data_IF_666148644012
#
_entry.id   IF_666148644012
#
_cell.length_a   1.000
_cell.length_b   1.000
_cell.length_c   1.000
_cell.angle_alpha   90.00
_cell.angle_beta   90.00
_cell.angle_gamma   90.00
#
_symmetry.space_group_name_H-M   'P 1'
#
loop_
_entity.id
_entity.type
_entity.pdbx_description
1 polymer ?
#
# COMPACT_ATOMS: atom_id res chain seq x y z
N UNK A 1 -14.91 -23.43 -26.94
CA UNK A 1 -15.47 -22.32 -26.57
C UNK A 1 -16.83 -22.47 -26.48
N UNK A 2 -17.46 -22.10 -27.51
CA UNK A 2 -19.29 -22.08 -27.62
C UNK A 2 -20.02 -23.62 -27.23
N UNK A 3 -19.57 -24.76 -27.80
CA UNK A 3 -19.81 -25.71 -27.88
C UNK A 3 -19.33 -27.06 -26.55
N UNK A 4 -18.16 -25.80 -25.71
CA UNK A 4 -17.96 -26.90 -24.47
C UNK A 4 -19.10 -25.96 -23.49
N UNK A 5 -19.06 -24.62 -23.17
CA UNK A 5 -20.56 -24.21 -22.52
C UNK A 5 -21.57 -24.72 -22.92
N UNK A 6 -21.93 -25.27 -23.85
CA UNK A 6 -23.45 -26.32 -24.19
C UNK A 6 -23.70 -27.52 -23.13
N UNK A 7 -22.30 -27.78 -23.30
CA UNK A 7 -22.40 -29.14 -22.32
C UNK A 7 -22.64 -29.36 -20.90
N UNK A 8 -22.05 -28.27 -20.60
CA UNK A 8 -22.40 -27.59 -19.20
C UNK A 8 -23.95 -27.29 -18.49
N UNK A 9 -24.74 -27.70 -19.31
CA UNK A 9 -26.65 -27.21 -19.31
C UNK A 9 -26.70 -25.89 -19.19
N UNK A 10 -25.89 -24.65 -19.88
CA UNK A 10 -26.21 -23.49 -19.57
C UNK A 10 -27.04 -23.10 -21.01
N UNK A 11 -28.42 -22.73 -20.71
CA UNK A 11 -29.10 -22.60 -22.07
C UNK A 11 -28.86 -20.98 -22.29
N UNK A 12 -28.49 -20.52 -23.38
CA UNK A 12 -28.03 -19.43 -23.59
C UNK A 12 -29.44 -19.01 -24.65
N UNK A 13 -30.61 -18.65 -24.41
CA UNK A 13 -31.58 -17.79 -25.05
C UNK A 13 -32.04 -17.06 -24.14
N UNK A 14 -32.01 -15.65 -24.04
CA UNK A 14 -32.77 -14.53 -24.51
C UNK A 14 -32.05 -13.34 -25.35
N UNK A 15 -33.03 -12.96 -25.97
CA UNK A 15 -32.21 -12.24 -27.06
C UNK A 15 -32.72 -10.88 -26.99
N UNK A 16 -31.51 -9.61 -27.27
CA UNK A 16 -31.63 -8.41 -27.04
C UNK A 16 -32.80 -7.81 -27.53
N UNK A 17 -33.68 -7.95 -27.58
CA UNK A 17 -34.87 -6.66 -27.52
C UNK A 17 -35.20 -5.68 -26.33
N UNK A 18 -35.61 -4.79 -26.92
CA UNK A 18 -36.30 -4.15 -26.31
C UNK A 18 -37.29 -3.75 -24.91
N UNK A 19 -36.75 -3.36 -23.52
CA UNK A 19 -37.87 -3.08 -22.57
C UNK A 19 -36.95 -1.99 -21.73
N UNK A 20 -37.68 -0.51 -21.98
CA UNK A 20 -37.29 -0.01 -21.18
C UNK A 20 -38.94 0.01 -20.34
N UNK A 21 -38.89 -0.75 -19.20
CA UNK A 21 -39.92 -0.24 -18.38
C UNK A 21 -39.48 -1.15 -17.10
N UNK A 22 -39.48 -0.32 -16.22
CA UNK A 22 -39.76 -0.07 -14.79
C UNK A 22 -39.26 -1.56 -13.88
N UNK A 23 -38.26 -1.90 -12.88
CA UNK A 23 -37.96 -2.41 -11.94
C UNK A 23 -38.20 -1.71 -10.96
N UNK A 24 -39.00 -1.12 -9.87
CA UNK A 24 -38.47 -0.59 -8.16
C UNK A 24 -37.23 -1.12 -7.70
N UNK A 25 -36.51 -0.62 -7.52
CA UNK A 25 -35.66 -0.66 -6.28
C UNK A 25 -35.71 0.69 -5.73
N UNK A 26 -36.19 0.75 -5.21
CA UNK A 26 -36.61 2.42 -4.15
C UNK A 26 -35.32 2.25 -3.46
N UNK A 27 -34.85 3.04 -3.11
CA UNK A 27 -33.67 3.82 -1.69
C UNK A 27 -32.67 2.21 -1.55
N UNK A 28 -31.57 2.55 -2.50
CA UNK A 28 -30.26 1.90 -1.89
C UNK A 28 -29.07 3.27 -2.03
N UNK A 29 -29.43 4.49 -1.57
CA UNK A 29 -28.87 5.11 -1.47
C UNK A 29 -27.63 5.40 0.05
N UNK A 30 -26.49 5.28 -0.62
CA UNK A 30 -25.45 5.90 0.30
C UNK A 30 -24.92 4.98 1.25
N UNK A 31 -23.87 3.84 0.81
CA UNK A 31 -22.98 3.48 1.42
C UNK A 31 -22.09 2.74 0.21
N UNK A 32 -21.17 3.05 -0.01
CA UNK A 32 -19.62 2.33 -0.53
C UNK A 32 -18.57 3.59 -1.76
N UNK A 33 -18.95 4.80 -0.76
CA UNK A 33 -17.82 5.70 -1.60
C UNK A 33 -17.16 5.19 -0.69
N UNK A 34 -16.05 4.87 -0.82
CA UNK A 34 -14.46 4.59 -0.30
C UNK A 34 -14.57 6.26 0.40
N UNK A 35 -14.18 6.63 1.57
CA UNK A 35 -13.82 8.09 2.00
C UNK A 35 -13.32 8.75 0.77
N UNK A 36 -13.51 9.35 -0.11
CA UNK A 36 -12.97 9.88 -1.35
C UNK A 36 -11.69 10.54 -0.67
N UNK A 37 -11.89 11.49 0.25
CA UNK A 37 -10.95 12.25 0.86
C UNK A 37 -9.46 11.61 1.12
N UNK A 38 -9.51 9.80 1.34
CA UNK A 38 -8.81 9.64 2.15
C UNK A 38 -7.72 8.78 0.28
N UNK A 39 -8.64 8.62 -0.34
CA UNK A 39 -7.56 7.84 -1.54
C UNK A 39 -7.35 9.38 -2.07
N UNK A 40 -7.94 10.62 -2.25
CA UNK A 40 -7.55 11.56 -3.23
C UNK A 40 -6.32 11.97 -2.95
N UNK A 41 -5.85 12.02 -1.28
CA UNK A 41 -4.57 12.55 -0.62
C UNK A 41 -3.38 10.71 -1.29
N UNK A 42 -3.78 10.49 -1.85
CA UNK A 42 -2.79 9.26 -2.41
C UNK A 42 -3.10 8.95 -3.91
N UNK A 43 -3.56 9.79 -4.58
CA UNK A 43 -3.92 9.74 -6.05
C UNK A 43 -3.03 10.23 -6.54
N UNK A 44 -1.94 9.32 -7.75
CA UNK A 44 -0.59 10.25 -8.27
C UNK A 44 -1.32 11.12 -8.77
N UNK A 45 -0.73 12.53 -9.35
CA UNK A 45 -1.32 13.30 -10.58
C UNK A 45 -0.89 12.32 -11.20
N UNK A 46 -1.90 12.50 -12.79
CA UNK A 46 -0.74 12.18 -13.81
C UNK A 46 0.83 11.46 -14.20
N UNK A 47 0.65 12.79 -14.31
CA UNK A 47 2.17 13.38 -14.50
C UNK A 47 3.39 12.96 -13.64
N UNK A 48 2.88 12.32 -12.68
CA UNK A 48 3.85 11.81 -11.44
C UNK A 48 4.62 10.66 -11.29
N UNK A 49 3.46 9.51 -12.06
CA UNK A 49 4.36 8.79 -12.69
C UNK A 49 5.01 8.52 -14.13
N UNK A 50 5.02 8.99 -14.65
CA UNK A 50 5.74 9.60 -15.79
C UNK A 50 7.63 9.69 -15.01
N UNK A 51 7.47 10.64 -13.79
CA UNK A 51 8.69 10.97 -13.30
C UNK A 51 9.22 9.43 -12.60
N UNK A 52 8.23 8.39 -12.79
CA UNK A 52 9.25 7.39 -12.22
C UNK A 52 9.26 6.46 -13.30
N UNK A 53 9.62 7.07 -14.59
CA UNK A 53 9.87 6.32 -15.90
C UNK A 53 8.82 5.13 -16.38
N UNK A 54 8.02 5.34 -15.52
CA UNK A 54 6.97 4.26 -16.16
C UNK A 54 5.78 4.82 -16.97
N UNK A 55 5.85 4.65 -18.23
CA UNK A 55 4.76 5.02 -19.14
C UNK A 55 3.17 4.45 -18.75
N UNK A 56 2.15 6.10 -18.52
CA UNK A 56 1.23 5.87 -17.82
C UNK A 56 0.11 4.92 -18.89
N UNK A 57 0.39 4.71 -19.95
CA UNK A 57 -0.37 3.76 -20.69
C UNK A 57 -0.19 2.00 -20.56
N UNK A 58 1.13 1.75 -20.18
CA UNK A 58 1.07 0.19 -19.07
C UNK A 58 0.25 -0.05 -18.26
N UNK A 59 0.30 0.79 -16.66
CA UNK A 59 -0.63 0.68 -15.94
C UNK A 59 -1.49 0.79 -16.55
N UNK A 60 -1.93 1.60 -17.29
CA UNK A 60 -3.67 1.78 -17.21
C UNK A 60 -4.09 0.91 -18.27
N UNK A 61 -3.77 -0.17 -18.87
CA UNK A 61 -3.48 -1.22 -19.36
C UNK A 61 -3.51 -2.48 -18.51
N UNK A 62 -3.08 -2.56 -17.67
CA UNK A 62 -2.89 -3.16 -16.57
C UNK A 62 -4.20 -2.96 -15.23
N UNK A 63 -4.17 -1.77 -15.02
CA UNK A 63 -6.02 -1.64 -14.59
C UNK A 63 -7.19 -1.64 -15.25
N UNK A 64 -7.47 -1.31 -16.76
CA UNK A 64 -8.25 -1.82 -16.94
C UNK A 64 -8.56 -3.20 -17.17
N UNK A 65 -7.52 -3.86 -17.19
CA UNK A 65 -7.43 -5.49 -16.74
C UNK A 65 -8.02 -5.91 -15.74
N UNK A 66 -7.55 -5.40 -14.86
CA UNK A 66 -8.17 -5.43 -13.41
C UNK A 66 -9.31 -5.14 -13.50
N UNK A 67 -9.61 -4.14 -13.64
CA UNK A 67 -11.36 -3.33 -13.24
C UNK A 67 -11.99 -4.36 -14.44
N UNK A 68 -11.85 -4.90 -15.47
CA UNK A 68 -12.40 -5.89 -16.26
C UNK A 68 -12.91 -7.81 -15.40
N UNK A 69 -11.70 -7.74 -14.84
CA UNK A 69 -11.42 -9.34 -14.26
C UNK A 69 -12.14 -8.69 -12.67
N UNK A 70 -12.37 -7.38 -12.19
CA UNK A 70 -12.83 -7.52 -10.53
C UNK A 70 -14.45 -6.89 -10.51
N UNK A 71 -14.68 -5.97 -11.08
CA UNK A 71 -15.57 -5.55 -11.69
C UNK A 71 -16.77 -6.61 -11.27
N UNK A 72 -16.81 -8.09 -12.15
CA UNK A 72 -18.01 -8.91 -11.65
C UNK A 72 -18.00 -9.47 -10.27
N UNK A 73 -16.99 -9.41 -9.41
CA UNK A 73 -16.99 -10.09 -8.74
C UNK A 73 -16.83 -9.09 -7.22
N UNK A 74 -16.64 -7.97 -7.78
CA UNK A 74 -16.61 -6.70 -6.33
C UNK A 74 -17.63 -6.05 -6.55
N UNK A 75 -18.60 -6.33 -7.71
CA UNK A 75 -19.95 -5.33 -7.75
C UNK A 75 -19.41 -3.84 -8.31
N UNK A 76 -18.69 -3.35 -8.21
CA UNK A 76 -17.84 -2.01 -8.10
C UNK A 76 -16.94 -1.83 -9.13
N UNK A 77 -17.10 -0.66 -9.88
CA UNK A 77 -15.80 -0.40 -10.89
C UNK A 77 -14.46 -0.16 -9.83
N UNK A 78 -13.32 -0.14 -10.21
CA UNK A 78 -12.22 0.11 -9.42
C UNK A 78 -11.97 1.39 -9.67
N UNK A 79 -11.28 2.32 -8.56
CA UNK A 79 -11.14 3.61 -8.86
C UNK A 79 -9.73 4.01 -10.17
N UNK A 80 -9.97 4.33 -11.28
CA UNK A 80 -8.67 4.34 -12.00
C UNK A 80 -8.46 6.12 -12.13
N UNK A 81 -7.39 6.66 -12.25
CA UNK A 81 -6.35 5.47 -11.91
C UNK A 81 -6.18 5.16 -10.59
N UNK A 82 -5.39 4.08 -10.47
CA UNK A 82 -5.25 2.81 -9.29
C UNK A 82 -4.28 4.04 -8.17
N UNK A 83 -4.90 4.35 -6.98
CA UNK A 83 -3.82 4.87 -6.11
C UNK A 83 -2.66 4.32 -5.82
N UNK A 84 -1.48 5.42 -6.06
CA UNK A 84 -0.28 4.97 -5.55
C UNK A 84 0.43 5.41 -5.06
N UNK A 85 1.68 4.68 -3.70
CA UNK A 85 2.15 5.14 -2.78
C UNK A 85 3.39 4.59 -3.27
N UNK A 86 4.84 5.69 -2.70
CA UNK A 86 5.49 5.33 -2.72
C UNK A 86 6.36 4.11 -1.54
N UNK A 87 7.46 3.22 -1.64
CA UNK A 87 7.67 2.56 -0.65
C UNK A 87 8.26 3.28 0.57
N UNK A 88 9.10 3.92 0.49
CA UNK A 88 9.10 5.11 1.03
C UNK A 88 8.08 6.08 1.92
N UNK A 89 7.04 6.43 1.53
CA UNK A 89 5.93 6.86 2.23
C UNK A 89 4.99 5.47 2.82
N UNK A 90 4.94 4.83 2.31
CA UNK A 90 4.10 3.65 2.87
C UNK A 90 4.88 2.61 4.19
N UNK A 91 6.39 3.09 4.47
CA UNK A 91 7.20 2.53 5.60
C UNK A 91 6.88 4.02 6.52
N UNK A 92 6.77 5.28 5.84
CA UNK A 92 6.30 6.54 6.86
C UNK A 92 5.61 6.29 7.21
N UNK A 93 4.41 6.04 6.79
CA UNK A 93 2.93 6.19 7.28
C UNK A 93 2.20 5.36 7.68
N UNK A 94 3.01 4.41 7.53
CA UNK A 94 2.14 2.40 7.72
C UNK A 94 2.88 1.76 8.18
N UNK A 95 4.21 1.76 8.53
CA UNK A 95 5.19 0.78 8.97
C UNK A 95 5.71 -0.65 8.32
N UNK A 96 4.83 -0.59 7.04
CA UNK A 96 5.14 -2.13 6.15
C UNK A 96 4.98 -1.27 4.64
N UNK A 97 5.11 -2.65 3.71
CA UNK A 97 5.42 -2.86 2.54
C UNK A 97 4.19 -3.17 1.91
N UNK A 98 3.19 -3.54 2.41
CA UNK A 98 2.13 -3.80 1.84
C UNK A 98 0.62 -3.17 3.25
N UNK A 99 0.73 -1.92 3.04
CA UNK A 99 -0.59 -1.80 4.03
C UNK A 99 -1.77 -1.85 3.72
N UNK A 100 -2.99 -2.10 4.63
CA UNK A 100 -4.21 -1.56 4.90
C UNK A 100 -4.56 -0.55 4.49
N UNK A 101 -5.03 -0.17 3.89
CA UNK A 101 -5.56 1.40 3.61
C UNK A 101 -7.17 1.63 4.13
N UNK A 102 -7.90 0.69 4.43
CA UNK A 102 -9.18 0.19 4.59
C UNK A 102 -9.54 1.15 6.02
N UNK A 103 -8.51 1.60 6.70
CA UNK A 103 -8.48 1.97 8.07
C UNK A 103 -7.39 3.04 8.37
N UNK A 104 -7.38 3.94 9.06
CA UNK A 104 -6.46 5.20 9.49
C UNK A 104 -5.72 4.58 10.26
N UNK A 105 -5.37 5.27 11.37
CA UNK A 105 -3.87 5.21 12.40
C UNK A 105 -2.17 5.57 11.90
N UNK A 106 -2.63 6.37 10.77
CA UNK A 106 -1.38 7.24 10.29
C UNK A 106 -0.44 7.05 11.22
N UNK A 107 0.84 6.55 11.05
CA UNK A 107 2.26 6.72 11.77
C UNK A 107 2.71 8.50 11.69
N UNK A 108 2.63 9.04 12.99
CA UNK A 108 2.92 10.64 12.89
C UNK A 108 4.35 10.44 13.59
N UNK A 109 5.15 11.08 13.35
CA UNK A 109 6.77 11.39 13.69
C UNK A 109 6.44 12.62 14.57
N UNK A 110 6.90 12.34 15.60
CA UNK A 110 6.69 13.69 16.80
C UNK A 110 8.21 13.22 17.52
N UNK A 111 9.07 12.84 16.67
CA UNK A 111 10.55 12.93 17.12
C UNK A 111 11.21 14.60 17.15
N UNK A 112 10.59 15.46 16.19
CA UNK A 112 10.79 16.88 16.51
C UNK A 112 10.10 17.69 17.91
N UNK A 113 9.12 17.11 17.87
CA UNK A 113 8.58 17.30 18.96
C UNK A 113 8.76 17.49 20.25
N UNK A 114 9.20 16.11 20.48
CA UNK A 114 10.00 15.58 21.60
C UNK A 114 11.40 16.00 22.31
N UNK A 115 11.91 16.46 21.34
CA UNK A 115 13.46 16.83 21.00
C UNK A 115 13.71 17.81 22.45
N UNK A 116 14.29 17.20 23.14
CA UNK A 116 14.77 18.19 24.34
C UNK A 116 14.24 18.14 25.72
N UNK A 117 13.35 17.19 25.30
CA UNK A 117 12.53 16.40 26.65
C UNK A 117 13.58 16.22 27.89
N UNK A 118 12.75 16.31 29.34
CA UNK A 118 13.17 15.67 30.36
C UNK A 118 12.95 14.57 30.46
N UNK A 119 11.87 13.66 29.75
CA UNK A 119 11.59 12.52 29.94
C UNK A 119 12.55 11.68 29.27
N UNK A 120 12.55 10.71 30.28
CA UNK A 120 14.10 9.84 29.90
C UNK A 120 13.71 8.98 28.74
N UNK A 121 12.62 8.33 28.62
CA UNK A 121 12.33 7.49 27.60
C UNK A 121 12.67 7.76 26.38
N UNK A 122 12.22 9.04 26.23
CA UNK A 122 12.08 9.76 24.64
C UNK A 122 13.37 10.25 24.26
N UNK A 123 14.21 10.99 25.37
CA UNK A 123 15.62 11.75 25.34
C UNK A 123 16.26 10.79 25.24
N UNK A 124 16.64 9.16 25.58
CA UNK A 124 17.86 8.50 25.72
C UNK A 124 17.35 7.74 24.17
N UNK A 125 16.05 7.67 23.44
CA UNK A 125 16.06 7.25 22.03
C UNK A 125 16.46 8.16 21.42
N UNK A 126 15.98 9.56 21.49
CA UNK A 126 16.69 9.89 20.05
C UNK A 126 18.28 11.04 20.10
N UNK A 127 19.05 10.89 21.21
CA UNK A 127 20.53 10.78 21.87
C UNK A 127 21.29 9.64 21.21
N UNK A 128 20.38 8.52 20.93
CA UNK A 128 20.76 7.26 19.78
C UNK A 128 20.69 7.47 18.67
N UNK A 129 19.83 8.70 17.91
CA UNK A 129 19.24 8.56 16.80
C UNK A 129 18.37 7.99 16.33
N UNK A 130 17.48 7.51 17.69
CA UNK A 130 16.12 6.79 17.41
C UNK A 130 15.10 7.91 17.19
N UNK A 131 14.30 7.63 16.84
CA UNK A 131 12.93 7.81 16.33
C UNK A 131 11.32 7.34 17.58
N UNK A 132 10.49 8.82 17.92
CA UNK A 132 9.63 8.85 18.55
C UNK A 132 8.48 8.86 17.23
N UNK A 133 7.77 7.80 17.54
CA UNK A 133 6.77 7.50 16.55
C UNK A 133 5.63 6.87 17.22
N UNK A 134 4.38 7.41 16.73
CA UNK A 134 2.74 6.79 17.51
C UNK A 134 1.48 7.30 16.19
N UNK A 135 0.52 6.63 16.58
CA UNK A 135 -0.57 6.42 16.18
C UNK A 135 -1.87 6.87 17.04
N UNK A 136 -2.90 7.49 16.35
CA UNK A 136 -4.10 8.39 16.78
C UNK A 136 -5.11 6.98 16.67
N UNK A 137 -6.03 6.36 17.96
CA UNK A 137 -7.05 6.01 17.67
C UNK A 137 -8.30 6.47 17.77
N UNK A 138 -8.94 6.74 16.83
CA UNK A 138 -9.84 7.88 17.28
C UNK A 138 -11.12 7.16 18.24
N UNK A 139 -11.47 7.72 19.20
CA UNK A 139 -12.44 7.27 20.17
C UNK A 139 -11.36 5.95 21.12
N UNK A 140 -10.26 5.66 20.87
CA UNK A 140 -9.87 4.70 21.59
C UNK A 140 -9.70 4.58 23.13
N UNK A 141 -9.94 5.80 23.76
CA UNK A 141 -9.77 6.17 25.39
C UNK A 141 -11.02 5.11 25.62
N UNK A 142 -12.04 5.17 25.67
CA UNK A 142 -13.65 4.18 25.76
C UNK A 142 -13.14 2.57 25.90
N UNK A 143 -12.77 2.75 24.55
CA UNK A 143 -12.48 1.04 23.94
C UNK A 143 -11.48 0.37 24.72
N UNK A 144 -10.38 0.71 24.95
CA UNK A 144 -8.88 0.55 25.36
C UNK A 144 -8.93 0.99 26.97
N UNK A 145 -9.38 -0.15 27.69
CA UNK A 145 -9.15 0.03 29.06
C UNK A 145 -7.26 -0.21 29.27
N UNK A 146 -6.98 0.20 30.32
CA UNK A 146 -5.68 -0.21 30.98
C UNK A 146 -4.83 -1.45 30.74
N UNK A 147 -5.86 -2.34 31.35
CA UNK A 147 -5.51 -3.92 31.00
C UNK A 147 -5.02 -4.09 29.78
N UNK A 148 -6.32 -3.53 28.92
CA UNK A 148 -6.02 -4.18 27.38
C UNK A 148 -4.60 -3.47 26.92
N UNK A 149 -4.16 -2.06 27.08
CA UNK A 149 -3.16 -1.35 27.09
C UNK A 149 -1.97 -2.20 27.32
N UNK A 150 -1.93 -3.05 28.36
CA UNK A 150 -1.11 -3.35 29.39
C UNK A 150 -0.51 -4.97 28.38
N UNK A 151 -1.80 -5.84 28.18
CA UNK A 151 -1.75 -6.44 27.21
C UNK A 151 -1.60 -6.59 25.97
N UNK A 152 -1.83 -5.33 25.16
CA UNK A 152 -1.09 -4.91 23.99
C UNK A 152 0.45 -4.49 23.66
N UNK A 153 0.66 -4.11 25.22
CA UNK A 153 2.20 -3.71 25.44
C UNK A 153 3.18 -5.44 25.27
N UNK A 154 2.63 -6.28 25.85
CA UNK A 154 3.27 -7.07 26.54
C UNK A 154 3.12 -8.16 24.99
N UNK A 155 2.31 -7.82 24.24
CA UNK A 155 2.12 -8.76 22.62
C UNK A 155 3.01 -7.84 21.84
N UNK A 156 3.18 -6.74 21.93
CA UNK A 156 4.33 -5.45 20.97
C UNK A 156 5.69 -5.78 21.42
N UNK A 157 6.13 -5.73 22.86
CA UNK A 157 7.24 -6.31 23.42
C UNK A 157 7.61 -7.73 22.44
N UNK A 158 6.92 -8.98 22.46
CA UNK A 158 7.10 -10.02 22.26
C UNK A 158 7.40 -9.91 20.40
N UNK A 159 6.00 -8.98 19.66
CA UNK A 159 6.50 -8.95 18.38
C UNK A 159 7.64 -8.27 17.89
N UNK A 160 8.36 -7.02 18.30
CA UNK A 160 8.33 -6.04 17.61
C UNK A 160 10.02 -5.82 18.22
N UNK A 161 10.35 -6.63 19.82
CA UNK A 161 11.71 -6.36 20.57
C UNK A 161 11.86 -4.80 21.19
N UNK A 162 10.71 -4.18 21.32
CA UNK A 162 10.96 -3.15 22.16
C UNK A 162 10.56 -2.94 23.23
N UNK A 163 11.08 -1.48 24.20
CA UNK A 163 10.96 -1.35 25.64
C UNK A 163 9.65 -1.73 26.35
N UNK A 164 8.27 -1.33 25.73
CA UNK A 164 7.05 -0.72 25.61
C UNK A 164 6.31 0.02 24.92
N UNK A 165 5.15 0.56 25.25
CA UNK A 165 4.53 1.37 24.67
C UNK A 165 4.48 2.80 25.86
N UNK A 166 4.50 4.19 25.29
CA UNK A 166 3.68 5.02 25.64
C UNK A 166 2.54 5.67 24.87
N UNK A 167 1.43 5.86 26.40
CA UNK A 167 0.25 6.12 25.29
C UNK A 167 -0.53 7.23 26.29
N UNK A 168 -1.30 7.93 25.69
CA UNK A 168 -2.16 9.46 26.21
C UNK A 168 -3.88 8.97 25.62
N UNK A 169 -3.94 9.48 27.23
CA UNK A 169 -5.48 9.85 26.71
C UNK A 169 -6.17 11.00 26.57
N UNK A 170 -7.05 11.29 25.03
CA UNK A 170 -7.30 12.89 25.23
C UNK A 170 -8.45 13.19 26.07
N UNK A 171 -8.40 13.76 26.99
CA UNK A 171 -9.72 14.76 28.06
C UNK A 171 -10.33 15.47 27.40
N UNK A 172 -11.27 16.11 27.65
CA UNK A 172 -12.16 16.74 27.01
C UNK A 172 -11.46 18.56 26.55
N UNK A 173 -11.10 18.63 25.44
CA UNK A 173 -10.74 19.80 24.87
C UNK A 173 -9.33 19.25 23.92
N UNK A 174 -9.21 18.07 23.89
CA UNK A 174 -8.44 17.07 23.40
C UNK A 174 -6.39 16.96 24.00
N UNK A 175 -7.22 17.40 25.68
CA UNK A 175 -6.08 17.84 26.65
C UNK A 175 -5.46 16.28 26.53
N UNK A 176 -4.13 15.96 26.81
CA UNK A 176 -3.39 15.18 26.55
C UNK A 176 -3.02 14.47 28.33
N UNK A 177 -3.80 13.32 28.41
CA UNK A 177 -3.31 12.74 29.80
C UNK A 177 -2.45 11.19 29.81
N UNK A 178 -1.77 11.13 31.02
CA UNK A 178 -1.27 9.96 31.36
C UNK A 178 -1.03 10.03 32.57
N UNK A 179 -0.03 8.53 32.76
CA UNK A 179 0.41 8.60 34.34
C UNK A 179 1.51 9.34 34.39
N UNK A 180 2.55 9.79 32.86
CA UNK A 180 3.56 10.54 33.65
C UNK A 180 3.54 11.93 32.53
N UNK A 181 2.42 12.14 32.07
CA UNK A 181 2.36 13.87 31.57
C UNK A 181 2.57 15.11 32.28
N UNK A 182 2.86 14.62 33.67
CA UNK A 182 3.32 15.85 34.75
C UNK A 182 4.86 15.55 34.74
N UNK A 183 5.30 14.45 33.95
CA UNK A 183 6.84 14.70 33.63
C UNK A 183 6.84 15.34 32.31
N UNK A 184 6.04 15.53 31.44
CA UNK A 184 6.57 16.37 30.27
C UNK A 184 6.20 17.79 30.31
N UNK A 185 6.63 18.57 29.61
CA UNK A 185 6.86 19.82 28.96
C UNK A 185 5.45 20.13 28.73
N UNK A 186 4.26 21.26 28.93
CA UNK A 186 3.19 21.59 28.54
C UNK A 186 3.54 21.90 26.67
N UNK A 187 4.62 22.28 26.06
CA UNK A 187 4.54 22.87 25.07
C UNK A 187 4.61 21.46 23.90
N UNK A 188 5.58 19.79 24.53
CA UNK A 188 4.95 19.43 24.53
C UNK A 188 3.86 18.44 24.31
N UNK A 189 3.25 18.51 25.04
CA UNK A 189 1.98 17.98 25.18
C UNK A 189 0.89 18.79 23.99
N UNK A 190 0.99 19.89 24.22
CA UNK A 190 0.21 20.51 23.17
C UNK A 190 0.68 20.45 21.43
N UNK A 191 1.83 20.18 21.49
CA UNK A 191 2.59 19.88 20.18
C UNK A 191 2.32 18.47 20.19
N UNK A 192 1.94 17.78 20.57
CA UNK A 192 1.64 16.40 19.86
C UNK A 192 0.19 16.25 20.04
N UNK A 193 -0.65 16.99 20.83
CA UNK A 193 -2.18 17.28 20.51
C UNK A 193 -2.25 17.67 19.43
N UNK A 194 -2.06 18.49 18.74
CA UNK A 194 -1.90 19.69 17.40
C UNK A 194 -1.18 18.50 16.27
N UNK A 195 -0.40 17.70 16.40
CA UNK A 195 0.30 16.84 15.56
C UNK A 195 -0.65 15.67 15.07
N UNK A 196 -1.43 15.25 16.27
CA UNK A 196 -1.76 14.36 16.22
C UNK A 196 -3.45 14.91 15.81
N UNK A 197 -3.63 15.99 15.92
CA UNK A 197 -4.88 16.76 16.05
C UNK A 197 -5.73 15.75 16.82
N UNK A 198 -5.27 15.56 18.07
CA UNK A 198 -6.16 14.75 19.19
C UNK A 198 -7.91 15.43 18.94
N UNK A 199 -8.71 14.40 19.62
CA UNK A 199 -9.80 14.73 19.90
C UNK A 199 -10.44 14.05 21.26
N UNK A 200 -11.31 14.91 21.81
CA UNK A 200 -11.83 14.30 23.19
C UNK A 200 -12.27 12.94 23.24
N UNK A 201 -11.52 11.64 23.88
CA UNK A 201 -12.18 10.44 23.82
C UNK A 201 -11.05 9.57 22.39
N UNK A 202 -10.26 10.23 22.49
CA UNK A 202 -8.85 9.41 21.58
C UNK A 202 -7.95 9.23 22.62
N UNK A 203 -7.04 8.08 21.39
CA UNK A 203 -6.04 7.50 22.60
C UNK A 203 -4.91 7.72 21.09
N UNK A 204 -3.89 8.07 21.81
CA UNK A 204 -2.69 8.20 21.57
C UNK A 204 -1.52 7.04 21.84
N UNK A 205 -0.98 6.40 21.29
CA UNK A 205 0.47 4.86 21.56
C UNK A 205 1.25 5.50 20.81
N UNK A 206 2.42 5.83 21.58
CA UNK A 206 3.79 6.34 21.18
C UNK A 206 4.79 5.01 21.35
N UNK A 207 5.81 4.97 20.44
CA UNK A 207 6.96 4.12 20.41
C UNK A 207 8.24 4.77 20.21
N UNK A 208 9.00 4.34 20.97
CA UNK A 208 10.66 4.96 21.10
C UNK A 208 11.25 4.12 20.82
N UNK A 209 11.86 4.12 19.65
CA UNK A 209 12.80 3.20 19.01
C UNK A 209 13.69 3.29 17.98
N UNK A 210 14.70 2.31 17.61
CA UNK A 210 14.69 2.23 15.97
C UNK A 210 13.93 2.74 15.04
N UNK A 211 14.39 3.14 13.67
CA UNK A 211 12.91 3.50 12.67
C UNK A 211 12.25 1.83 12.43
N UNK A 212 13.43 0.53 12.30
CA UNK A 212 12.75 -0.24 11.80
C UNK A 212 11.89 -0.91 12.76
N UNK A 213 12.37 -0.78 14.35
CA UNK A 213 11.75 -1.23 15.62
C UNK A 213 9.70 -0.47 15.79
N UNK A 214 9.82 0.69 15.28
CA UNK A 214 9.03 1.38 15.28
C UNK A 214 7.72 0.97 13.96
N UNK A 215 8.57 1.18 12.66
CA UNK A 215 7.46 0.68 11.49
C UNK A 215 7.19 -0.93 12.34
N UNK A 216 7.76 -2.25 12.47
CA UNK A 216 7.37 -2.91 12.74
C UNK A 216 6.49 -3.43 13.82
N UNK A 217 6.50 -2.32 14.55
CA UNK A 217 5.52 -2.20 16.22
C UNK A 217 4.42 -1.55 16.07
N UNK A 218 4.55 -0.33 15.05
CA UNK A 218 3.12 0.94 14.62
C UNK A 218 2.49 0.32 13.74
N UNK A 219 2.54 -0.89 12.88
CA UNK A 219 1.97 -1.72 11.81
C UNK A 219 1.35 -2.86 12.96
N UNK A 220 1.84 -3.60 13.59
CA UNK A 220 1.65 -4.66 14.22
C UNK A 220 -0.21 -3.84 15.21
N UNK A 221 0.51 -3.08 15.89
CA UNK A 221 -0.52 -1.62 16.37
C UNK A 221 -1.41 -1.91 15.79
N UNK A 222 -1.24 -0.98 14.78
CA UNK A 222 -2.28 -0.67 13.64
C UNK A 222 -3.50 -1.73 13.02
N UNK A 223 -2.74 -2.62 13.32
CA UNK A 223 -3.54 -3.92 12.43
C UNK A 223 -4.13 -4.91 13.30
N UNK A 224 -3.83 -4.78 14.57
CA UNK A 224 -4.30 -5.59 16.12
C UNK A 224 -5.76 -4.88 16.47
N UNK A 225 -5.28 -3.45 16.45
CA UNK A 225 -6.42 -2.39 16.75
C UNK A 225 -7.50 -2.79 16.08
N UNK A 226 -7.30 -2.34 15.06
CA UNK A 226 -8.31 -2.11 13.97
C UNK A 226 -9.20 -3.52 13.51
N UNK A 227 -8.22 -4.60 14.31
CA UNK A 227 -9.39 -6.07 14.16
C UNK A 227 -10.09 -6.03 15.71
N UNK A 228 -9.60 -5.68 16.62
CA UNK A 228 -10.12 -5.83 18.09
C UNK A 228 -11.21 -4.79 18.31
N UNK A 229 -11.29 -3.80 17.41
CA UNK A 229 -11.89 -2.44 17.72
C UNK A 229 -13.38 -2.59 16.83
N UNK A 230 -13.13 -3.33 15.43
CA UNK A 230 -13.74 -4.03 14.22
C UNK A 230 -14.26 -2.92 13.40
N UNK A 231 -12.97 -2.03 12.79
CA UNK A 231 -13.02 -0.90 12.46
C UNK A 231 -12.17 -1.08 10.95
N UNK A 232 -11.76 -2.35 11.19
CA UNK A 232 -11.63 -2.73 9.33
C UNK A 232 -13.02 -2.81 8.57
N UNK A 233 -13.12 -2.22 7.48
CA UNK A 233 -14.15 -2.21 6.63
C UNK A 233 -13.96 -3.69 5.77
N UNK A 234 -15.14 -4.82 6.35
CA UNK A 234 -15.44 -5.89 5.53
C UNK A 234 -16.05 -5.71 4.30
N UNK A 235 -16.86 -4.68 3.79
CA UNK A 235 -17.05 -4.34 2.49
C UNK A 235 -16.35 -3.99 1.39
N UNK A 236 -14.97 -3.51 1.84
CA UNK A 236 -14.19 -2.83 0.82
C UNK A 236 -13.12 -3.57 0.34
N UNK A 237 -12.62 -3.47 -1.13
CA UNK A 237 -11.71 -4.18 -1.67
C UNK A 237 -10.99 -2.58 -2.34
N UNK A 238 -9.44 -2.49 -1.44
CA UNK A 238 -8.98 -1.32 -1.27
C UNK A 238 -7.47 -1.89 -2.41
N UNK A 239 -7.47 -1.28 -3.66
CA UNK A 239 -6.52 -2.00 -4.42
C UNK A 239 -5.24 -0.28 -4.63
N UNK A 240 -3.87 -0.67 -4.87
CA UNK A 240 -3.27 0.22 -4.62
C UNK A 240 -2.04 -0.13 -5.32
N UNK A 241 -1.06 0.76 -6.35
CA UNK A 241 0.15 0.53 -6.52
C UNK A 241 1.07 1.06 -5.67
N UNK A 242 2.01 0.02 -4.88
CA UNK A 242 3.20 0.67 -3.99
C UNK A 242 4.69 0.70 -5.50
N UNK A 243 4.98 1.96 -5.05
CA UNK A 243 6.29 2.14 -6.37
C UNK A 243 7.57 1.94 -5.77
N UNK A 244 8.42 1.37 -5.91
CA UNK A 244 9.50 1.54 -5.35
C UNK A 244 10.73 2.65 -6.07
N UNK A 245 10.74 3.43 -4.98
CA UNK A 245 11.32 4.80 -5.60
C UNK A 245 13.07 4.91 -5.34
N UNK A 246 13.20 3.79 -4.46
CA UNK A 246 14.67 3.44 -3.90
C UNK A 246 15.78 2.88 -4.88
N UNK A 247 15.30 2.26 -5.77
CA UNK A 247 16.18 2.09 -7.27
C UNK A 247 17.02 3.47 -7.78
N UNK A 248 17.98 3.96 -7.05
CA UNK A 248 19.18 4.12 -7.75
C UNK A 248 19.10 3.91 -9.28
N UNK A 249 19.54 4.55 -10.40
CA UNK A 249 20.28 3.98 -11.69
C UNK A 249 21.38 3.62 -11.74
N UNK A 250 20.92 1.48 -11.56
CA UNK A 250 22.37 1.13 -11.70
C UNK A 250 23.32 1.43 -13.13
N UNK A 251 24.06 1.87 -13.32
CA UNK A 251 24.73 1.50 -14.54
C UNK A 251 26.03 0.04 -14.17
N UNK A 252 25.15 -0.68 -15.12
CA UNK A 252 25.30 -2.10 -15.23
C UNK A 252 26.14 -2.23 -16.73
N UNK A 253 27.60 -2.33 -17.19
CA UNK A 253 28.00 -2.90 -17.80
C UNK A 253 27.30 -4.43 -18.26
N UNK A 254 26.73 -4.26 -18.94
CA UNK A 254 25.99 -5.80 -19.65
C UNK A 254 26.30 -6.25 -21.06
N UNK A 255 26.66 -7.37 -21.13
CA UNK A 255 27.26 -7.74 -22.40
C UNK A 255 25.94 -8.40 -22.90
N UNK A 256 25.33 -8.55 -23.73
CA UNK A 256 23.74 -8.79 -24.25
C UNK A 256 24.01 -10.45 -23.83
N UNK A 257 22.87 -11.16 -23.67
CA UNK A 257 23.43 -12.60 -24.07
C UNK A 257 22.47 -12.47 -25.59
N UNK A 258 23.70 -13.44 -26.05
CA UNK A 258 23.18 -13.32 -27.35
C UNK A 258 24.94 -13.37 -28.35
N UNK A 259 25.78 -12.79 -27.34
CA UNK A 259 27.24 -12.14 -28.08
C UNK A 259 28.16 -13.62 -28.55
N UNK A 260 27.62 -14.73 -28.82
CA UNK A 260 28.50 -16.14 -29.25
C UNK A 260 29.58 -16.09 -29.99
N UNK A 261 28.99 -15.19 -31.03
CA UNK A 261 29.72 -15.00 -32.38
C UNK A 261 30.22 -13.56 -32.61
N UNK A 262 31.73 -13.64 -32.54
CA UNK A 262 32.63 -12.53 -32.90
C UNK A 262 34.55 -13.06 -32.33
N UNK A 263 34.92 -13.39 -33.04
CA UNK A 263 36.44 -13.16 -32.70
C UNK A 263 36.48 -11.79 -33.08
N UNK A 264 37.33 -11.03 -32.42
CA UNK A 264 38.23 -9.52 -32.76
C UNK A 264 36.69 -8.37 -32.69
N UNK A 265 36.80 -7.65 -31.27
CA UNK A 265 37.19 -6.34 -30.69
C UNK A 265 37.23 -5.84 -29.82
N UNK A 266 38.54 -5.71 -29.28
CA UNK A 266 38.34 -5.24 -27.70
C UNK A 266 37.95 -3.93 -27.27
N UNK A 267 37.29 -2.74 -28.47
CA UNK A 267 37.31 -1.23 -28.56
C UNK A 267 35.71 -0.99 -28.20
N UNK A 268 35.14 -1.45 -28.40
CA UNK A 268 33.51 -0.81 -27.98
C UNK A 268 32.70 -2.04 -27.33
N UNK A 269 32.95 -1.56 -25.85
CA UNK A 269 32.35 -2.00 -24.73
C UNK A 269 30.95 -0.66 -24.88
N UNK A 270 29.67 -1.12 -25.58
CA UNK A 270 28.54 -0.54 -24.97
C UNK A 270 28.49 -0.87 -23.80
N UNK A 271 28.23 0.32 -22.96
CA UNK A 271 27.67 0.92 -21.46
C UNK A 271 26.21 1.08 -21.44
N UNK A 272 25.23 -0.15 -21.28
CA UNK A 272 24.09 -0.37 -21.35
C UNK A 272 23.64 0.63 -20.10
N UNK A 273 23.18 1.77 -20.34
CA UNK A 273 22.28 1.83 -18.58
C UNK A 273 21.04 1.50 -18.96
N UNK A 274 20.86 0.97 -17.53
CA UNK A 274 19.83 0.40 -17.59
C UNK A 274 19.50 1.02 -16.08
N UNK A 275 17.69 1.46 -16.23
CA UNK A 275 17.26 2.32 -15.26
C UNK A 275 15.95 1.01 -15.24
N UNK A 276 15.73 0.28 -13.76
CA UNK A 276 14.52 -0.02 -13.64
C UNK A 276 13.81 -0.24 -12.25
N UNK A 277 12.77 0.52 -13.01
CA UNK A 277 11.76 0.61 -11.99
C UNK A 277 10.90 -0.52 -11.46
N UNK A 278 10.64 -0.63 -10.06
CA UNK A 278 9.54 -1.52 -9.90
C UNK A 278 8.42 -1.32 -8.83
N UNK A 279 7.09 -2.24 -8.91
CA UNK A 279 6.02 -1.79 -8.46
C UNK A 279 5.48 -3.17 -8.00
N UNK A 280 4.61 -2.81 -7.00
CA UNK A 280 3.65 -3.48 -6.27
C UNK A 280 2.63 -3.37 -6.35
N UNK A 281 1.32 -4.43 -6.98
CA UNK A 281 0.33 -4.25 -6.54
C UNK A 281 -0.49 -4.94 -5.26
N UNK A 282 -1.09 -4.22 -4.69
CA UNK A 282 -1.12 -4.47 -3.03
C UNK A 282 -2.43 -4.07 -2.97
N UNK A 283 -3.66 -5.03 -2.34
CA UNK A 283 -4.78 -5.31 -1.98
C UNK A 283 -4.64 -5.62 -0.46
N UNK A 284 -5.64 -4.93 0.28
CA UNK A 284 -5.84 -5.34 1.71
C UNK A 284 -5.19 -5.49 2.40
N UNK A 285 -3.92 -4.90 2.62
CA UNK A 285 -2.11 -5.57 3.32
C UNK A 285 -1.83 -6.90 2.53
N UNK A 286 -2.23 -6.61 1.64
CA UNK A 286 -1.46 -8.06 0.73
C UNK A 286 -1.17 -7.88 -0.23
N UNK A 287 0.21 -8.14 -0.93
CA UNK A 287 0.66 -8.28 -2.22
C UNK A 287 0.38 -9.12 -3.20
N UNK A 288 -0.82 -8.84 -4.40
CA UNK A 288 -0.54 -9.66 -5.05
C UNK A 288 -0.57 -9.51 -6.48
N UNK A 289 0.96 -8.65 -6.66
CA UNK A 289 1.20 -8.52 -8.32
C UNK A 289 2.55 -7.61 -8.05
N UNK A 290 3.66 -7.81 -8.54
CA UNK A 290 4.45 -7.73 -8.79
C UNK A 290 5.28 -7.03 -10.73
N UNK A 291 5.81 -5.98 -10.70
CA UNK A 291 6.05 -5.68 -11.74
C UNK A 291 7.48 -4.46 -12.08
N UNK A 292 8.08 -5.00 -13.06
CA UNK A 292 9.39 -3.80 -13.50
C UNK A 292 9.15 -3.70 -14.28
N UNK A 293 9.61 -2.16 -14.49
CA UNK A 293 10.21 -1.46 -16.24
C UNK A 293 11.49 -2.00 -15.97
N UNK A 294 12.35 -2.29 -17.53
CA UNK A 294 13.83 -1.85 -17.94
C UNK A 294 13.65 -1.18 -18.98
N UNK A 295 14.52 0.02 -18.81
CA UNK A 295 14.37 0.87 -19.34
C UNK A 295 16.23 0.68 -20.15
N UNK A 296 16.39 0.46 -21.07
CA UNK A 296 18.02 -0.22 -21.80
C UNK A 296 18.30 0.97 -22.62
N UNK A 297 19.42 1.98 -22.26
CA UNK A 297 19.64 2.99 -23.39
C UNK A 297 21.19 2.92 -23.81
N UNK A 298 21.35 2.29 -25.16
CA UNK A 298 22.65 1.91 -25.71
C UNK A 298 23.50 3.26 -25.88
N UNK A 299 24.75 3.68 -25.22
CA UNK A 299 25.59 4.35 -25.04
C UNK A 299 26.44 4.19 -26.25
N UNK A 300 26.63 4.80 -27.65
CA UNK A 300 27.64 4.68 -28.69
C UNK A 300 28.52 5.08 -27.97
N UNK A 301 30.13 4.63 -28.08
CA UNK A 301 31.27 5.16 -27.72
C UNK A 301 31.68 6.77 -28.34
N UNK A 302 31.94 8.01 -27.88
CA UNK A 302 32.31 8.86 -28.05
C UNK A 302 33.69 9.17 -29.23
N UNK A 303 33.38 8.61 -30.78
CA UNK A 303 34.83 9.28 -31.44
C UNK A 303 34.21 10.41 -32.75
N UNK A 304 33.59 11.23 -31.90
CA UNK A 304 33.41 12.08 -32.82
C UNK A 304 33.10 13.55 -32.10
N UNK A 305 33.52 14.83 -32.13
CA UNK A 305 32.98 16.02 -31.81
C UNK A 305 32.14 17.18 -31.84
N UNK A 306 30.75 15.54 -31.48
CA UNK A 306 29.68 16.04 -31.34
C UNK A 306 29.36 15.13 -30.13
N UNK A 307 28.40 15.78 -29.29
CA UNK A 307 27.82 15.24 -27.85
C UNK A 307 27.29 13.54 -28.29
N UNK A 308 27.39 12.91 -26.69
CA UNK A 308 27.00 11.59 -26.71
C UNK A 308 25.21 11.56 -27.74
N UNK A 309 25.10 10.93 -28.72
CA UNK A 309 24.16 10.32 -29.03
C UNK A 309 23.12 9.43 -28.72
N UNK A 310 22.21 9.18 -27.88
CA UNK A 310 21.39 8.45 -27.28
C UNK A 310 20.32 7.63 -28.47
N UNK A 311 20.92 6.58 -28.83
CA UNK A 311 20.04 5.96 -30.18
C UNK A 311 18.81 4.97 -30.04
N UNK A 312 18.64 4.44 -28.87
CA UNK A 312 17.65 3.82 -28.98
C UNK A 312 16.91 3.29 -27.35
N UNK A 313 15.91 4.16 -26.86
CA UNK A 313 15.48 3.11 -25.40
C UNK A 313 14.59 2.23 -25.85
N UNK A 314 14.98 1.10 -25.08
CA UNK A 314 14.56 0.01 -25.63
C UNK A 314 13.32 -0.38 -24.18
N UNK A 315 12.61 -0.22 -24.07
CA UNK A 315 11.83 -0.15 -22.68
C UNK A 315 11.11 -1.93 -22.65
N UNK A 316 11.23 -3.02 -21.77
CA UNK A 316 10.42 -4.02 -21.69
C UNK A 316 9.52 -3.93 -20.45
N UNK A 317 8.66 -4.13 -20.30
CA UNK A 317 7.80 -4.29 -18.76
C UNK A 317 7.68 -5.65 -18.85
N UNK A 318 7.66 -6.30 -17.51
CA UNK A 318 7.61 -7.85 -16.70
C UNK A 318 6.33 -7.48 -15.77
N UNK A 319 5.32 -7.84 -16.06
CA UNK A 319 4.21 -8.11 -14.75
C UNK A 319 3.73 -9.27 -14.18
N UNK A 320 3.49 -9.64 -12.99
CA UNK A 320 2.71 -11.41 -12.58
C UNK A 320 2.08 -10.80 -11.62
N UNK A 321 1.08 -11.16 -11.46
CA UNK A 321 0.05 -11.54 -11.09
C UNK A 321 0.02 -12.55 -9.94
N UNK A 322 -0.15 -12.53 -8.88
CA UNK A 322 -0.17 -13.87 -7.42
C UNK A 322 -1.57 -13.70 -7.48
N UNK A 323 -2.11 -14.78 -8.30
CA UNK A 323 -3.67 -15.47 -8.34
C UNK A 323 -4.05 -15.92 -7.28
N UNK A 324 -3.40 -16.63 -6.63
CA UNK A 324 -3.86 -17.18 -5.50
C UNK A 324 -3.77 -16.17 -3.96
N UNK A 325 -2.96 -15.23 -3.72
CA UNK A 325 -3.15 -14.11 -3.09
C UNK A 325 -4.26 -13.61 -3.38
N UNK A 326 -5.04 -12.75 -4.71
CA UNK A 326 -5.95 -12.06 -5.26
C UNK A 326 -7.07 -13.48 -5.06
N UNK A 327 -7.48 -14.53 -4.96
CA UNK A 327 -8.37 -15.19 -4.60
C UNK A 327 -8.46 -15.61 -3.61
N UNK A 328 -7.81 -15.60 -2.60
CA UNK A 328 -8.07 -15.22 -1.28
C UNK A 328 -8.22 -14.17 -0.43
N UNK A 329 -7.87 -13.03 -1.20
CA UNK A 329 -8.57 -11.70 -0.40
C UNK A 329 -10.18 -11.69 -1.08
N UNK A 330 -10.42 -12.05 -2.36
CA UNK A 330 -11.64 -12.28 -2.82
C UNK A 330 -12.67 -13.12 -1.80
N UNK A 331 -12.09 -14.04 -1.52
CA UNK A 331 -12.96 -14.96 -0.73
C UNK A 331 -13.21 -14.57 0.62
N UNK A 332 -12.22 -13.55 1.01
CA UNK A 332 -12.66 -12.96 2.22
C UNK A 332 -13.66 -12.05 1.89
N UNK A 333 -13.42 -11.64 0.63
CA UNK A 333 -14.44 -10.18 0.77
C UNK A 333 -15.77 -10.79 0.30
N UNK A 334 -15.79 -11.84 -0.37
CA UNK A 334 -16.90 -12.70 -1.12
C UNK A 334 -17.55 -13.60 0.21
N UNK A 335 -17.40 -13.98 1.39
CA UNK A 335 -17.77 -14.50 2.15
C UNK A 335 -18.56 -13.51 3.02
N UNK A 336 -18.61 -12.62 2.81
CA UNK A 336 -19.15 -11.49 3.85
C UNK A 336 -19.86 -11.06 2.69
N UNK A 337 -20.66 -11.36 1.11
CA UNK A 337 -21.74 -11.22 0.71
C UNK A 337 -22.63 -12.40 0.61
N UNK A 338 -24.18 -12.36 0.38
CA UNK A 338 -24.32 -13.61 0.27
C UNK A 338 -24.57 -13.58 -1.09
N UNK A 339 -23.29 -14.14 -1.75
CA UNK A 339 -22.77 -14.42 -3.33
C UNK A 339 -22.17 -15.64 -3.20
N UNK A 340 -22.98 -16.92 -3.76
CA UNK A 340 -22.52 -18.38 -4.00
C UNK A 340 -21.05 -18.13 -4.57
N UNK A 341 -20.03 -18.23 -3.45
CA UNK A 341 -18.94 -18.70 -3.05
C UNK A 341 -18.22 -19.71 -4.03
N UNK A 342 -17.45 -18.79 -5.63
CA UNK A 342 -16.77 -19.73 -6.22
C UNK A 342 -15.12 -20.15 -5.19
N UNK A 343 -14.93 -21.30 -5.02
CA UNK A 343 -14.06 -21.87 -4.42
C UNK A 343 -12.53 -21.15 -4.66
N UNK A 344 -11.71 -20.22 -4.27
CA UNK A 344 -10.84 -19.60 -4.19
C UNK A 344 -9.45 -20.76 -5.70
N UNK A 345 -9.49 -22.05 -5.50
CA UNK A 345 -8.92 -22.58 -6.31
C UNK A 345 -9.84 -22.56 -7.94
N UNK A 346 -11.06 -22.66 -8.37
CA UNK A 346 -11.34 -22.60 -9.41
C UNK A 346 -11.67 -21.16 -9.65
N UNK A 347 -11.36 -20.22 -8.88
CA UNK A 347 -11.66 -18.56 -9.34
C UNK A 347 -9.90 -18.32 -9.83
N UNK A 348 -8.90 -18.54 -9.07
CA UNK A 348 -7.44 -19.36 -9.47
C UNK A 348 -7.32 -19.82 -11.10
N UNK A 349 -7.86 -21.23 -11.45
CA UNK A 349 -7.94 -21.25 -12.78
C UNK A 349 -8.52 -20.64 -13.43
N UNK A 350 -9.91 -20.39 -13.30
CA UNK A 350 -10.26 -19.12 -14.25
C UNK A 350 -9.32 -17.83 -14.75
N UNK A 351 -8.43 -16.95 -13.25
CA UNK A 351 -7.68 -16.25 -13.55
C UNK A 351 -6.52 -16.14 -14.51
N UNK A 352 -6.06 -17.94 -14.40
CA UNK A 352 -4.98 -18.11 -14.83
C UNK A 352 -5.28 -18.39 -15.90
N UNK A 353 -6.25 -18.46 -16.78
CA UNK A 353 -6.25 -18.71 -18.32
C UNK A 353 -6.26 -17.37 -18.77
N UNK A 354 -6.70 -16.27 -17.77
CA UNK A 354 -6.23 -14.83 -18.78
C UNK A 354 -4.92 -14.38 -18.32
N UNK A 355 -3.81 -15.35 -17.75
CA UNK A 355 -2.06 -14.84 -18.27
C UNK A 355 -1.59 -15.23 -19.35
N UNK A 356 -2.19 -14.92 -20.49
CA UNK A 356 -1.66 -14.60 -22.14
C UNK A 356 -1.95 -13.19 -22.43
N UNK A 357 -0.94 -12.68 -21.50
CA UNK A 357 -0.88 -10.93 -21.78
C UNK A 357 0.97 -10.67 -21.98
#
# INVERSE_FOLDING_TARGET
MRTELLAAGWQTTVPIESAASACPVTQCEQSTVISQDRMDHLAPKPHSLQFFGIRQNILASVEQSLDNLLTPLIGHRLPTPLPAITHQQSMRRYGCSTPDLRYGMEIIDCSSIVRGTRFRIFSQVLEQGGFVRGIRVVGGAAKLSRKGIDELTHLLVQHADVAGISWFRAEPGGRLWSTFSKNLEPEILQGLQQAFRAESGDLLLLLADTWTKTCIGLDFLRTRIARELDIMPHQEFCLIWLIDDSHKPQSTQATWPGSETAEHDTSTSATLLTHSYRFRLVTNGREIGRGQTIHAAEIASADTKAGWQLDELTEQFIFTLDVYHLAQTLAAFSRQRIVPCMPATQLAKDISLYNHF
#
